data_IF_867963101230
#
_entry.id   IF_867963101230
#
_cell.length_a   1.000
_cell.length_b   1.000
_cell.length_c   1.000
_cell.angle_alpha   90.00
_cell.angle_beta   90.00
_cell.angle_gamma   90.00
#
_symmetry.space_group_name_H-M   'P 1'
#
loop_
_entity.id
_entity.type
_entity.pdbx_description
1 polymer ?
#
# COMPACT_ATOMS: atom_id res chain seq x y z
N UNK A 1 0.71 0.14 -26.37
CA UNK A 1 -0.12 -0.91 -24.88
C UNK A 1 -1.10 -1.78 -25.57
N UNK A 2 -0.97 -3.32 -24.79
CA UNK A 2 -2.06 -4.01 -25.44
C UNK A 2 -3.27 -3.35 -25.39
N UNK A 3 -4.34 -3.92 -26.61
CA UNK A 3 -5.91 -3.68 -26.10
C UNK A 3 -6.39 -4.18 -24.98
N UNK A 4 -7.17 -3.22 -24.54
CA UNK A 4 -7.70 -3.03 -23.32
C UNK A 4 -6.97 -2.46 -22.22
N UNK A 5 -5.52 -2.15 -22.00
CA UNK A 5 -4.94 -1.21 -20.84
C UNK A 5 -5.17 0.37 -21.46
N UNK A 6 -6.12 1.00 -20.03
CA UNK A 6 -5.47 2.51 -20.00
C UNK A 6 -4.61 3.00 -18.80
N UNK A 7 -4.27 3.67 -18.88
CA UNK A 7 -3.42 4.90 -17.80
C UNK A 7 -4.35 5.72 -16.98
N UNK A 8 -4.57 5.82 -15.81
CA UNK A 8 -5.37 7.03 -15.33
C UNK A 8 -5.16 8.35 -15.62
N UNK A 9 -5.38 9.27 -15.91
CA UNK A 9 -4.82 10.13 -16.36
C UNK A 9 -5.35 11.49 -14.99
N UNK A 10 -4.15 11.53 -14.21
CA UNK A 10 -4.75 12.36 -13.05
C UNK A 10 -4.26 14.07 -13.66
N UNK A 11 -4.20 15.12 -12.98
CA UNK A 11 -4.25 16.48 -13.59
C UNK A 11 -3.02 16.66 -13.25
N UNK A 12 -2.33 15.96 -11.92
CA UNK A 12 -1.11 15.78 -11.27
C UNK A 12 -0.03 15.20 -11.19
N UNK A 13 -0.10 14.46 -12.26
CA UNK A 13 0.35 13.12 -12.53
C UNK A 13 0.44 12.75 -13.67
N UNK A 14 1.51 12.24 -14.12
CA UNK A 14 2.21 11.88 -15.61
C UNK A 14 1.64 10.48 -15.45
N UNK A 15 0.83 10.24 -16.78
CA UNK A 15 0.87 8.54 -16.57
C UNK A 15 2.08 7.78 -16.97
N UNK A 16 2.11 6.52 -16.36
CA UNK A 16 3.38 5.97 -16.53
C UNK A 16 2.65 4.17 -16.62
N UNK A 17 3.11 3.69 -17.93
CA UNK A 17 2.67 2.74 -18.71
C UNK A 17 3.43 0.78 -17.57
N UNK A 18 2.84 0.06 -17.19
CA UNK A 18 3.62 -1.15 -16.68
C UNK A 18 4.03 -1.73 -17.35
N UNK A 19 5.04 -1.82 -18.73
CA UNK A 19 6.30 -1.80 -19.47
C UNK A 19 6.96 -0.75 -18.91
N UNK A 20 6.96 0.45 -18.83
CA UNK A 20 7.95 1.49 -18.03
C UNK A 20 8.01 1.05 -16.52
N UNK A 21 6.94 0.79 -16.00
CA UNK A 21 7.61 0.39 -14.32
C UNK A 21 8.22 -0.70 -14.13
N UNK A 22 8.05 -1.79 -15.06
CA UNK A 22 8.84 -3.08 -15.25
C UNK A 22 10.64 -2.75 -15.78
N UNK A 23 10.56 -2.03 -16.93
CA UNK A 23 12.03 -1.49 -16.92
C UNK A 23 12.61 -0.80 -16.07
N UNK A 24 11.97 -0.09 -15.61
CA UNK A 24 12.83 0.39 -14.18
C UNK A 24 13.66 0.00 -13.20
N UNK A 25 14.82 -0.75 -13.96
CA UNK A 25 16.07 -1.12 -12.85
C UNK A 25 16.05 -0.65 -11.74
N UNK A 26 16.29 1.17 -11.65
CA UNK A 26 16.15 1.39 -10.19
C UNK A 26 15.45 1.42 -9.22
N UNK A 27 14.31 1.43 -9.93
CA UNK A 27 12.81 1.56 -8.89
C UNK A 27 12.73 0.05 -8.61
N UNK A 28 12.99 -1.08 -9.48
CA UNK A 28 13.00 -2.75 -9.03
C UNK A 28 13.92 -2.47 -7.78
N UNK A 29 15.30 -2.05 -7.97
CA UNK A 29 16.45 -2.35 -6.90
C UNK A 29 15.97 -1.87 -5.74
N UNK A 30 15.60 -0.50 -5.52
CA UNK A 30 14.80 0.12 -4.80
C UNK A 30 13.56 -0.68 -4.06
N UNK A 31 12.40 -1.16 -4.55
CA UNK A 31 11.74 -1.93 -3.94
C UNK A 31 12.33 -3.64 -3.44
N UNK A 32 13.25 -3.90 -4.02
CA UNK A 32 13.79 -5.02 -3.60
C UNK A 32 14.46 -5.20 -1.85
N UNK A 33 15.00 -3.99 -2.23
CA UNK A 33 15.30 -3.47 -0.81
C UNK A 33 13.96 -3.08 0.34
N UNK A 34 12.96 -2.33 -0.46
CA UNK A 34 11.36 -2.27 0.54
C UNK A 34 11.48 -3.81 1.21
N UNK A 35 11.32 -4.76 0.03
CA UNK A 35 10.68 -6.02 0.58
C UNK A 35 11.76 -6.78 1.54
N UNK A 36 12.89 -6.42 1.21
CA UNK A 36 13.39 -6.69 3.01
C UNK A 36 13.78 -6.49 4.10
N UNK A 37 13.07 -4.94 4.09
CA UNK A 37 12.19 -4.28 5.17
C UNK A 37 11.34 -4.68 6.46
N UNK A 38 10.49 -5.05 4.85
CA UNK A 38 8.82 -5.78 5.11
C UNK A 38 9.08 -6.91 5.12
N UNK A 39 9.60 -8.03 4.69
CA UNK A 39 10.18 -9.30 5.07
C UNK A 39 11.09 -9.45 6.48
N UNK A 40 11.71 -8.76 6.51
CA UNK A 40 12.11 -8.92 8.31
C UNK A 40 11.23 -8.26 9.24
N UNK A 41 10.51 -7.34 9.11
CA UNK A 41 9.13 -7.34 10.24
C UNK A 41 8.23 -8.46 10.09
N UNK A 42 7.95 -8.98 8.65
CA UNK A 42 7.07 -10.17 8.76
C UNK A 42 7.49 -11.42 9.88
N UNK A 43 8.63 -11.44 9.80
CA UNK A 43 9.68 -12.79 10.32
C UNK A 43 9.55 -11.89 11.90
N UNK A 44 9.39 -10.82 12.38
CA UNK A 44 9.54 -10.06 13.52
C UNK A 44 7.99 -10.62 14.12
N UNK A 45 6.96 -10.03 13.14
CA UNK A 45 5.22 -10.21 13.73
C UNK A 45 5.31 -11.73 14.30
N UNK A 46 5.95 -12.34 13.11
CA UNK A 46 5.68 -14.47 13.18
C UNK A 46 5.63 -14.68 14.73
N UNK A 47 7.21 -14.20 15.06
CA UNK A 47 7.86 -14.59 16.10
C UNK A 47 7.33 -14.46 17.05
N UNK A 48 7.10 -12.91 17.49
CA UNK A 48 6.65 -12.22 18.71
C UNK A 48 4.87 -12.45 18.70
N UNK A 49 4.50 -12.46 17.60
CA UNK A 49 2.96 -12.53 17.77
C UNK A 49 2.28 -13.82 17.75
N UNK A 50 3.22 -15.24 17.23
CA UNK A 50 3.09 -16.56 17.05
C UNK A 50 2.13 -16.80 16.01
N UNK A 51 2.50 -15.78 14.89
CA UNK A 51 1.64 -15.66 13.66
C UNK A 51 2.37 -16.71 12.76
N UNK A 52 1.00 -17.66 12.14
CA UNK A 52 1.51 -18.35 10.65
C UNK A 52 1.33 -17.51 9.31
N UNK A 53 2.00 -17.99 8.15
CA UNK A 53 1.60 -17.22 6.89
C UNK A 53 0.28 -17.49 6.40
N UNK A 54 -0.49 -18.27 7.21
CA UNK A 54 -1.86 -17.91 6.75
C UNK A 54 -2.43 -17.17 7.20
N UNK A 55 -2.11 -16.03 8.49
CA UNK A 55 -2.59 -15.10 9.13
C UNK A 55 -2.43 -13.58 8.43
N UNK A 56 -1.38 -14.08 7.45
CA UNK A 56 -0.88 -12.80 6.71
C UNK A 56 -1.56 -12.86 5.27
N UNK A 57 -1.71 -12.03 4.92
CA UNK A 57 -2.12 -11.73 3.30
C UNK A 57 -1.17 -10.46 2.83
N UNK A 58 -0.65 -10.37 1.77
CA UNK A 58 0.03 -9.59 0.92
C UNK A 58 -0.54 -8.78 -0.09
N UNK A 59 -0.49 -7.18 0.33
CA UNK A 59 -1.42 -6.57 -0.28
C UNK A 59 -0.42 -5.29 -1.23
N UNK A 60 -0.34 -5.57 -2.79
CA UNK A 60 0.35 -5.13 -3.69
C UNK A 60 0.69 -3.61 -3.49
N UNK A 61 1.92 -3.07 -3.39
CA UNK A 61 2.22 -2.04 -3.22
C UNK A 61 3.23 -1.82 -3.59
N UNK A 62 4.12 -0.33 -4.07
CA UNK A 62 5.44 -0.34 -4.76
C UNK A 62 5.89 0.70 -3.94
N UNK A 63 6.93 1.59 -3.59
CA UNK A 63 7.59 2.38 -3.41
C UNK A 63 8.49 3.12 -4.22
N UNK A 64 8.85 4.36 -3.90
CA UNK A 64 9.85 5.37 -4.37
C UNK A 64 10.70 5.87 -3.44
N UNK A 65 12.18 6.17 -3.63
CA UNK A 65 13.01 6.70 -2.76
C UNK A 65 12.59 8.08 -2.62
N UNK A 66 12.51 8.80 -1.64
CA UNK A 66 12.34 10.42 -1.16
C UNK A 66 13.36 11.19 -1.93
N UNK A 67 14.07 10.86 -2.08
CA UNK A 67 15.63 12.11 -3.01
C UNK A 67 15.54 11.34 -4.93
N UNK A 68 15.43 12.16 -5.06
CA UNK A 68 15.46 11.81 -6.62
C UNK A 68 17.10 11.89 -7.28
N UNK A 69 17.40 11.36 -8.30
CA UNK A 69 17.87 10.60 -9.24
C UNK A 69 18.45 12.09 -9.64
N UNK A 70 17.58 12.98 -10.23
CA UNK A 70 18.23 14.26 -10.55
C UNK A 70 19.13 14.86 -10.60
N UNK A 71 19.12 15.09 -8.65
CA UNK A 71 19.69 15.87 -8.06
C UNK A 71 20.40 15.22 -6.48
N UNK A 72 20.73 13.78 -7.19
CA UNK A 72 21.47 12.42 -5.53
C UNK A 72 22.14 11.56 -6.67
N UNK A 73 22.79 11.00 -6.24
CA UNK A 73 23.90 9.47 -6.40
C UNK A 73 22.91 8.40 -6.14
N UNK A 74 23.00 7.55 -7.41
CA UNK A 74 22.20 6.48 -7.15
C UNK A 74 22.45 5.77 -5.20
N UNK A 75 23.30 5.73 -5.09
CA UNK A 75 23.72 5.40 -3.79
C UNK A 75 22.83 6.17 -2.74
N UNK A 76 22.87 7.68 -3.08
CA UNK A 76 22.14 8.38 -1.94
C UNK A 76 20.48 7.87 -2.21
N UNK A 77 20.35 7.72 -3.11
CA UNK A 77 18.61 7.66 -3.89
C UNK A 77 18.23 5.54 -3.51
N UNK A 78 19.22 5.06 -3.38
CA UNK A 78 18.89 3.82 -2.69
C UNK A 78 19.04 3.69 -0.65
N UNK A 79 19.74 4.82 -0.82
CA UNK A 79 19.90 5.12 0.99
C UNK A 79 18.93 5.87 1.56
N UNK A 80 18.13 6.66 0.73
CA UNK A 80 17.09 7.46 1.16
C UNK A 80 15.74 6.73 2.32
N UNK A 81 14.79 7.40 2.78
CA UNK A 81 13.49 7.26 3.17
C UNK A 81 12.30 6.65 1.65
N UNK A 82 11.50 5.44 2.18
CA UNK A 82 10.77 5.14 1.59
C UNK A 82 9.79 6.49 1.47
N UNK A 83 9.33 6.57 0.12
CA UNK A 83 7.31 6.79 0.35
C UNK A 83 6.71 6.60 -0.62
N UNK A 84 5.73 6.10 -0.83
CA UNK A 84 4.40 5.34 -1.35
C UNK A 84 4.41 5.78 -2.98
N UNK A 85 4.71 4.68 -3.49
CA UNK A 85 4.79 4.84 -5.42
C UNK A 85 3.76 5.41 -5.81
N UNK A 86 2.31 4.99 -5.11
CA UNK A 86 0.99 5.37 -5.51
C UNK A 86 0.54 5.13 -4.05
N UNK A 87 -0.74 5.74 -3.89
CA UNK A 87 -1.74 5.71 -2.22
C UNK A 87 -1.50 4.17 -1.92
N UNK A 88 -1.10 4.63 -0.20
CA UNK A 88 -0.46 3.00 0.35
C UNK A 88 -1.67 2.08 0.45
N UNK A 89 -2.34 1.56 -0.22
CA UNK A 89 -4.10 0.70 0.27
C UNK A 89 -3.69 -0.04 1.31
N UNK A 90 -2.73 -0.35 1.94
CA UNK A 90 -2.44 -0.94 3.80
C UNK A 90 -3.07 0.15 4.68
N UNK A 91 -2.84 1.46 4.16
CA UNK A 91 -3.10 2.91 5.23
C UNK A 91 -5.04 3.14 5.32
N UNK A 92 -5.72 1.99 5.43
CA UNK A 92 -6.55 2.01 5.52
C UNK A 92 -7.81 2.33 6.64
N UNK A 93 -8.76 2.71 6.62
CA UNK A 93 -9.21 2.98 7.87
C UNK A 93 -10.64 1.68 7.84
N UNK A 94 -10.98 0.56 9.22
CA UNK A 94 -11.24 -0.27 9.47
C UNK A 94 -12.12 -0.31 10.44
N UNK A 95 -13.30 -0.17 10.09
CA UNK A 95 -14.60 -0.25 10.45
C UNK A 95 -15.75 -1.67 10.54
N UNK A 96 -14.93 -2.06 11.22
CA UNK A 96 -15.42 -3.92 10.98
C UNK A 96 -15.40 -4.37 10.06
N UNK A 97 -16.69 -4.35 9.26
CA UNK A 97 -16.46 -5.24 7.90
C UNK A 97 -15.95 -4.51 6.60
N UNK A 98 -16.18 -3.27 7.29
CA UNK A 98 -15.95 -2.05 5.96
C UNK A 98 -14.70 -1.18 6.35
N UNK A 99 -13.81 -1.61 4.26
CA UNK A 99 -13.08 -0.88 4.48
C UNK A 99 -13.19 -0.42 3.73
N UNK A 100 -12.18 1.25 4.17
CA UNK A 100 -11.88 2.77 4.02
C UNK A 100 -10.88 2.77 2.79
N UNK A 101 -10.16 2.09 1.52
CA UNK A 101 -9.09 1.81 1.37
C UNK A 101 -8.36 3.29 0.65
N UNK A 102 -7.11 3.60 0.89
CA UNK A 102 -6.68 4.89 -0.09
C UNK A 102 -7.20 4.26 -1.64
N UNK A 103 -7.63 5.01 -2.31
CA UNK A 103 -7.92 4.44 -3.78
C UNK A 103 -6.64 4.54 -4.73
N UNK A 104 -5.98 3.20 -5.43
CA UNK A 104 -4.53 3.62 -5.67
C UNK A 104 -4.27 3.72 -7.29
N UNK A 105 -5.15 4.44 -8.21
CA UNK A 105 -5.13 4.93 -9.15
C UNK A 105 -4.24 4.20 -10.37
N UNK A 106 -4.29 2.81 -10.15
CA UNK A 106 -3.74 1.68 -10.81
C UNK A 106 -3.89 1.60 -12.51
N UNK A 107 -3.46 0.98 -13.10
CA UNK A 107 -3.76 0.74 -13.98
C UNK A 107 -5.01 0.06 -14.50
N UNK A 108 -5.96 0.79 -15.55
CA UNK A 108 -7.16 0.38 -15.95
C UNK A 108 -6.74 -1.24 -16.96
N UNK A 109 -7.43 -2.41 -16.69
CA UNK A 109 -7.37 -3.33 -17.73
C UNK A 109 -9.13 -3.90 -18.05
N UNK A 110 -9.44 -4.07 -18.93
CA UNK A 110 -10.93 -4.03 -19.06
C UNK A 110 -11.92 -3.32 -18.08
N UNK A 111 -11.67 -2.01 -17.85
CA UNK A 111 -12.48 -0.90 -17.63
C UNK A 111 -12.42 -1.41 -16.22
N UNK A 112 -11.62 -1.74 -15.48
CA UNK A 112 -11.17 -2.14 -14.09
C UNK A 112 -9.90 -1.68 -13.78
N UNK A 113 -9.35 -0.94 -12.41
CA UNK A 113 -8.07 -0.49 -11.92
C UNK A 113 -8.13 -2.10 -11.41
N UNK A 114 -6.41 -2.63 -12.05
CA UNK A 114 -6.38 -4.13 -11.85
C UNK A 114 -5.74 -4.17 -10.21
N UNK A 115 -5.25 -3.21 -9.95
CA UNK A 115 -5.03 -2.83 -8.39
C UNK A 115 -6.24 -3.23 -7.67
N UNK A 116 -6.92 -2.53 -7.41
CA UNK A 116 -8.11 -2.40 -6.90
C UNK A 116 -9.00 -4.19 -7.15
N UNK A 117 -9.04 -4.32 -8.14
CA UNK A 117 -9.75 -5.83 -8.57
C UNK A 117 -8.81 -6.96 -7.63
N UNK A 118 -7.55 -6.91 -7.54
CA UNK A 118 -6.69 -7.81 -6.86
C UNK A 118 -6.67 -7.70 -4.94
N UNK A 119 -7.17 -6.22 -5.19
CA UNK A 119 -7.18 -6.58 -3.50
C UNK A 119 -8.76 -6.80 -2.96
N UNK A 120 -9.15 -6.80 -3.59
CA UNK A 120 -10.79 -7.41 -3.62
C UNK A 120 -10.98 -8.75 -3.81
N UNK A 121 -10.38 -9.38 -4.40
CA UNK A 121 -9.80 -10.78 -4.66
C UNK A 121 -9.43 -11.13 -3.55
N UNK A 122 -8.77 -10.46 -2.88
CA UNK A 122 -7.66 -11.39 -1.65
C UNK A 122 -8.89 -10.84 -0.17
N UNK A 123 -9.71 -9.78 -0.25
CA UNK A 123 -10.22 -9.18 1.21
C UNK A 123 -11.39 -9.70 0.82
N UNK A 124 -12.37 -10.17 -0.13
CA UNK A 124 -13.78 -10.02 -0.45
C UNK A 124 -14.13 -11.14 0.09
N UNK A 125 -13.35 -12.68 -0.19
CA UNK A 125 -13.54 -13.79 0.12
C UNK A 125 -14.09 -14.37 1.73
N UNK A 126 -13.44 -13.31 2.33
CA UNK A 126 -13.22 -12.81 4.29
C UNK A 126 -14.78 -12.08 4.74
N UNK A 127 -15.41 -11.67 3.84
CA UNK A 127 -16.52 -11.17 4.43
C UNK A 127 -16.08 -9.80 4.11
N UNK A 128 -14.96 -9.03 3.83
CA UNK A 128 -14.57 -7.31 4.15
C UNK A 128 -15.55 -7.05 2.63
N UNK A 129 -15.60 -5.60 3.23
CA UNK A 129 -16.01 -4.68 1.88
C UNK A 129 -15.41 -4.17 1.54
N UNK A 130 -14.81 -3.68 0.62
CA UNK A 130 -13.34 -2.52 0.34
C UNK A 130 -14.23 -1.65 -0.08
N UNK A 131 -14.19 -0.66 0.40
CA UNK A 131 -14.64 1.07 -0.31
C UNK A 131 -13.25 1.98 -1.07
N UNK A 132 -12.45 2.22 -1.61
CA UNK A 132 -11.99 2.79 -2.84
C UNK A 132 -12.11 4.40 -2.49
N UNK A 133 -11.18 5.23 -1.60
CA UNK A 133 -11.73 6.40 -1.53
C UNK A 133 -10.41 7.28 -2.25
N UNK A 134 -10.96 8.39 -2.84
CA UNK A 134 -10.23 9.05 -3.40
C UNK A 134 -9.51 10.27 -2.71
N UNK A 135 -8.57 9.75 -1.64
CA UNK A 135 -7.44 10.74 -1.07
C UNK A 135 -6.39 11.56 -1.81
N UNK A 136 -6.36 11.39 -3.02
CA UNK A 136 -5.12 11.39 -4.06
C UNK A 136 -4.59 13.33 -3.78
N UNK A 137 -5.57 13.95 -3.63
CA UNK A 137 -4.66 15.38 -3.88
C UNK A 137 -4.69 15.99 -2.18
N UNK A 138 -5.57 15.64 -1.37
CA UNK A 138 -6.00 15.88 -0.29
C UNK A 138 -5.33 15.26 0.69
N UNK A 139 -4.55 14.09 0.33
CA UNK A 139 -3.53 13.63 1.47
C UNK A 139 -2.42 12.88 0.69
N UNK A 140 -2.71 12.01 -0.64
CA UNK A 140 -1.48 11.25 -0.80
C UNK A 140 -0.54 11.94 -1.21
N UNK A 141 -0.86 13.09 -1.62
CA UNK A 141 0.36 14.50 -2.51
C UNK A 141 1.25 14.70 -1.07
N UNK A 142 0.17 14.85 -0.04
CA UNK A 142 1.48 15.17 0.98
C UNK A 142 1.73 14.12 2.12
N UNK A 143 2.28 13.10 1.25
CA UNK A 143 2.55 12.01 2.31
C UNK A 143 2.10 11.32 3.04
N UNK A 144 0.89 11.16 2.54
CA UNK A 144 -0.46 10.42 3.51
C UNK A 144 -1.57 10.03 3.04
N UNK A 145 -2.17 8.84 3.99
CA UNK A 145 -3.42 8.09 3.33
C UNK A 145 -4.59 8.27 4.37
N UNK A 146 -5.53 7.60 3.75
CA UNK A 146 -7.18 7.80 5.00
C UNK A 146 -6.60 7.58 6.60
N UNK A 147 -5.78 6.12 6.57
CA UNK A 147 -5.36 6.26 7.96
C UNK A 147 -4.63 7.02 8.43
N UNK A 148 -3.90 8.08 7.59
CA UNK A 148 -2.98 8.88 8.40
C UNK A 148 -3.95 10.81 8.72
N UNK A 149 -5.07 10.09 8.11
CA UNK A 149 -6.35 11.55 8.11
C UNK A 149 -7.42 10.82 9.15
N UNK A 150 -7.76 9.93 9.37
CA UNK A 150 -8.68 9.50 10.16
C UNK A 150 -8.15 8.69 11.62
N UNK A 151 -9.50 9.10 12.48
CA UNK A 151 -8.69 8.23 13.55
C UNK A 151 -10.20 7.49 14.30
N UNK A 152 -10.33 6.46 14.73
CA UNK A 152 -11.70 5.38 15.36
C UNK A 152 -11.54 5.16 16.81
N UNK A 153 -12.62 5.88 17.44
CA UNK A 153 -12.97 5.44 19.12
C UNK A 153 -13.57 4.15 18.90
N UNK A 154 -12.89 3.39 19.44
CA UNK A 154 -13.40 1.48 19.38
C UNK A 154 -13.83 1.25 20.90
N UNK A 155 -14.41 0.47 20.78
CA UNK A 155 -15.13 -0.68 22.07
C UNK A 155 -13.99 -1.32 22.85
N UNK A 156 -14.00 -0.89 24.32
CA UNK A 156 -12.92 -1.20 24.88
C UNK A 156 -12.78 -2.73 25.00
N UNK A 157 -12.14 -3.60 24.96
CA UNK A 157 -12.02 -5.12 25.30
C UNK A 157 -12.82 -5.79 26.30
N UNK A 158 -13.41 -6.71 26.17
CA UNK A 158 -14.42 -7.15 27.27
C UNK A 158 -13.69 -7.76 28.46
N UNK A 159 -12.54 -8.12 28.19
CA UNK A 159 -11.20 -8.49 29.34
C UNK A 159 -10.72 -7.57 29.86
N UNK A 160 -11.09 -7.71 31.61
CA UNK A 160 -10.28 -6.82 32.15
C UNK A 160 -9.18 -6.42 32.69
N UNK A 161 -8.25 -5.19 32.05
CA UNK A 161 -6.96 -5.17 32.03
C UNK A 161 -6.29 -6.06 33.25
N UNK A 162 -6.64 -5.72 34.48
CA UNK A 162 -6.51 -6.02 36.09
C UNK A 162 -6.07 -7.41 36.17
N UNK A 163 -6.96 -8.37 35.61
CA UNK A 163 -6.93 -10.06 35.39
C UNK A 163 -5.74 -10.37 34.60
N UNK A 164 -4.66 -9.32 33.55
CA UNK A 164 -3.88 -10.30 33.10
C UNK A 164 -2.35 -10.08 33.91
N UNK A 165 -1.59 -11.11 34.09
CA UNK A 165 -0.64 -11.51 34.45
C UNK A 165 0.95 -11.01 33.54
N UNK A 166 0.86 -9.87 33.67
CA UNK A 166 2.18 -9.15 32.68
C UNK A 166 3.40 -10.29 33.02
#
# INVERSE_FOLDING_TARGET
>A
MPEGIELQVLKDRKPCSISEIIADSLLRQYNDKCQKYIDWNRKTLIEELGLTEKDIIDIPQLFNSSKKLLDNSISEVLKAPAEAYFPDMVNMLVLGKHLGIPKPFGPIIDGQCCLEKEVRRLLEPLGLSCNFIDDYRTYYIKQGDVHCGTNVRRKPFSFKWWNMRP
#
